data_IF_688898170539
#
_entry.id   IF_688898170539
#
_cell.length_a   1.000
_cell.length_b   1.000
_cell.length_c   1.000
_cell.angle_alpha   90.00
_cell.angle_beta   90.00
_cell.angle_gamma   90.00
#
_symmetry.space_group_name_H-M   'P 1'
#
loop_
_entity.id
_entity.type
_entity.pdbx_description
1 polymer ?
#
# COMPACT_ATOMS: atom_id res chain seq x y z
N UNK A 1 -4.20 -21.50 19.98
CA UNK A 1 -3.75 -22.10 18.96
C UNK A 1 -2.19 -22.31 18.74
N UNK A 2 -1.42 -23.03 17.68
CA UNK A 2 -0.27 -23.07 17.66
C UNK A 2 0.00 -21.08 16.16
N UNK A 3 0.94 -20.70 16.86
CA UNK A 3 1.53 -19.44 15.56
C UNK A 3 2.60 -19.43 15.91
N UNK A 4 2.96 -19.56 14.52
CA UNK A 4 4.39 -19.43 13.85
C UNK A 4 4.57 -18.28 13.71
N UNK A 5 5.86 -17.30 14.16
CA UNK A 5 6.22 -16.23 14.38
C UNK A 5 7.17 -15.92 12.53
N UNK A 6 7.59 -14.85 12.54
CA UNK A 6 9.01 -14.37 11.03
C UNK A 6 10.09 -15.35 11.58
N UNK A 7 10.39 -15.74 12.40
CA UNK A 7 11.53 -16.50 12.67
C UNK A 7 11.32 -17.94 12.56
N UNK A 8 10.33 -18.37 12.95
CA UNK A 8 9.80 -20.04 12.41
C UNK A 8 9.88 -20.42 10.72
N UNK A 9 10.82 -21.35 10.67
CA UNK A 9 11.16 -22.20 9.38
C UNK A 9 10.29 -22.84 9.18
N UNK A 10 9.36 -23.19 8.35
CA UNK A 10 7.81 -23.92 8.09
C UNK A 10 8.87 -24.13 6.48
N UNK A 11 9.97 -24.10 5.95
CA UNK A 11 10.86 -24.79 4.62
C UNK A 11 10.28 -25.87 4.53
N UNK A 12 9.94 -26.76 3.90
CA UNK A 12 9.46 -28.46 3.74
C UNK A 12 8.53 -28.52 4.45
N UNK A 13 7.60 -27.92 5.32
CA UNK A 13 6.68 -28.46 6.31
C UNK A 13 5.44 -28.70 5.25
N UNK A 14 4.85 -29.84 5.53
CA UNK A 14 3.85 -30.79 4.68
C UNK A 14 2.50 -30.47 5.83
N UNK A 15 1.28 -29.83 5.10
CA UNK A 15 -0.01 -30.44 5.65
C UNK A 15 -0.98 -30.83 4.96
N UNK A 16 -0.54 -32.61 5.61
CA UNK A 16 -1.33 -33.36 5.20
C UNK A 16 -2.87 -34.07 5.50
N UNK A 17 -3.82 -33.62 4.74
CA UNK A 17 -4.99 -34.28 5.78
C UNK A 17 -5.50 -32.91 6.73
N UNK A 18 -4.81 -31.78 6.58
CA UNK A 18 -5.09 -30.84 8.15
C UNK A 18 -5.68 -29.96 7.74
N UNK A 19 -7.03 -29.48 8.37
CA UNK A 19 -7.81 -28.73 8.25
C UNK A 19 -7.80 -27.11 8.55
N UNK A 20 -7.16 -26.05 7.73
CA UNK A 20 -6.61 -25.51 7.92
C UNK A 20 -7.66 -24.25 7.65
N UNK A 21 -9.21 -24.37 8.05
CA UNK A 21 -10.03 -23.44 8.04
C UNK A 21 -9.89 -22.29 8.92
N UNK A 22 -9.68 -20.91 8.79
CA UNK A 22 -9.40 -19.80 9.30
C UNK A 22 -7.93 -19.46 10.01
N UNK A 23 -7.33 -20.29 9.12
CA UNK A 23 -5.66 -20.25 9.35
C UNK A 23 -5.79 -18.75 8.67
N UNK A 24 -4.84 -17.90 9.58
CA UNK A 24 -4.28 -16.45 8.69
C UNK A 24 -2.66 -16.84 8.51
N UNK A 25 -2.27 -16.29 7.01
CA UNK A 25 -0.93 -15.98 7.03
C UNK A 25 -0.57 -14.23 6.50
N UNK A 26 -0.15 -14.24 7.73
CA UNK A 26 0.22 -12.46 7.73
C UNK A 26 1.73 -12.40 7.45
N UNK A 27 1.92 -11.36 6.55
CA UNK A 27 3.28 -11.38 6.24
C UNK A 27 4.28 -12.01 6.32
N UNK A 28 3.59 -13.44 5.28
CA UNK A 28 4.35 -15.17 5.19
C UNK A 28 4.90 -15.42 4.00
N UNK A 29 6.37 -15.79 3.50
CA UNK A 29 6.55 -15.93 2.12
C UNK A 29 5.82 -17.37 2.03
N UNK A 30 4.77 -17.08 0.89
CA UNK A 30 4.05 -18.09 0.59
C UNK A 30 4.73 -18.45 -0.89
N UNK A 31 5.77 -18.14 -1.11
CA UNK A 31 6.41 -18.62 -2.65
C UNK A 31 6.81 -19.99 -2.72
N UNK A 32 6.85 -20.53 -3.74
CA UNK A 32 6.90 -22.16 -4.05
C UNK A 32 5.80 -22.58 -2.99
N UNK A 33 4.98 -22.43 -2.77
CA UNK A 33 3.91 -23.33 -2.15
C UNK A 33 3.56 -24.13 -2.94
N UNK A 34 3.08 -25.38 -2.61
CA UNK A 34 2.36 -26.41 -3.68
C UNK A 34 1.24 -27.04 -2.69
N UNK A 35 0.39 -26.68 -3.60
CA UNK A 35 -1.33 -26.70 -3.20
C UNK A 35 -1.93 -27.98 -3.95
N UNK A 36 -1.85 -29.30 -3.75
CA UNK A 36 -2.68 -30.34 -4.66
C UNK A 36 -3.65 -31.17 -3.67
N UNK A 37 -4.82 -31.39 -4.40
CA UNK A 37 -6.21 -31.54 -4.06
C UNK A 37 -6.94 -30.78 -2.83
N UNK A 38 -6.45 -29.56 -2.27
CA UNK A 38 -6.83 -29.00 -1.73
C UNK A 38 -7.92 -28.24 -1.94
N UNK A 39 -8.98 -28.05 -0.99
CA UNK A 39 -10.35 -27.22 -0.72
C UNK A 39 -9.89 -25.68 -0.09
N UNK A 40 -10.37 -25.13 -1.11
CA UNK A 40 -9.65 -23.58 -1.31
C UNK A 40 -11.18 -22.53 -1.44
N UNK A 41 -12.46 -23.13 -1.10
CA UNK A 41 -13.59 -22.15 -1.28
C UNK A 41 -13.54 -21.06 -0.16
N UNK A 42 -13.94 -20.00 -0.59
CA UNK A 42 -13.65 -19.09 0.11
C UNK A 42 -12.54 -17.99 0.64
N UNK A 43 -11.15 -18.90 -0.02
CA UNK A 43 -9.91 -18.63 0.20
C UNK A 43 -9.56 -16.89 -0.04
N UNK A 44 -9.36 -16.62 0.83
CA UNK A 44 -8.75 -14.56 0.18
C UNK A 44 -7.30 -14.32 0.05
N UNK A 45 -6.55 -14.10 -0.80
CA UNK A 45 -5.30 -13.68 -1.20
C UNK A 45 -5.25 -11.89 -1.11
N UNK A 46 -4.47 -11.69 -0.71
CA UNK A 46 -4.48 -10.34 -0.93
C UNK A 46 -2.37 -9.93 -0.80
N UNK A 47 -2.41 -10.10 -2.03
CA UNK A 47 -0.53 -9.85 -2.36
C UNK A 47 -0.35 -8.76 -3.13
N UNK A 48 -0.19 -7.53 -2.71
CA UNK A 48 0.21 -6.04 -2.97
C UNK A 48 2.20 -6.85 -4.04
N UNK A 49 2.84 -7.72 -3.42
CA UNK A 49 4.03 -7.75 -4.16
C UNK A 49 3.77 -8.76 -5.41
N UNK A 50 2.54 -9.43 -5.90
CA UNK A 50 2.50 -10.16 -7.11
C UNK A 50 2.32 -9.48 -8.46
N UNK A 51 2.36 -8.02 -8.70
CA UNK A 51 2.25 -7.43 -9.61
C UNK A 51 3.82 -6.66 -9.91
N UNK A 52 4.54 -7.43 -9.59
CA UNK A 52 6.26 -6.72 -10.27
C UNK A 52 6.26 -7.29 -11.46
N UNK A 53 5.84 -7.69 -12.15
CA UNK A 53 5.94 -8.16 -13.63
C UNK A 53 6.99 -9.50 -13.76
N UNK A 54 7.54 -10.26 -12.53
CA UNK A 54 8.13 -10.94 -12.46
C UNK A 54 7.45 -12.65 -11.47
N UNK A 55 6.08 -12.33 -10.91
CA UNK A 55 5.91 -13.34 -10.21
C UNK A 55 4.69 -13.99 -10.96
N UNK A 56 4.30 -15.12 -10.36
CA UNK A 56 3.36 -15.55 -11.12
C UNK A 56 2.32 -16.87 -10.22
N UNK A 57 0.99 -16.68 -9.84
CA UNK A 57 0.09 -17.10 -8.97
C UNK A 57 -0.63 -18.28 -9.64
N UNK A 58 -0.21 -19.31 -9.73
CA UNK A 58 -1.21 -20.67 -10.48
C UNK A 58 -2.50 -21.15 -10.16
N UNK A 59 -3.63 -20.93 -10.75
CA UNK A 59 -4.93 -21.80 -10.13
C UNK A 59 -5.07 -22.66 -10.82
N UNK A 60 -5.41 -24.26 -10.87
CA UNK A 60 -5.36 -25.06 -11.55
C UNK A 60 -4.61 -24.99 -13.21
N UNK A 61 -3.26 -24.57 -12.84
CA UNK A 61 -2.41 -24.72 -14.01
C UNK A 61 -2.73 -23.27 -14.87
N UNK A 62 -3.54 -22.43 -14.62
CA UNK A 62 -3.47 -21.51 -15.34
C UNK A 62 -3.01 -20.11 -13.93
N UNK A 63 -2.06 -19.33 -15.02
CA UNK A 63 -1.26 -17.85 -14.27
C UNK A 63 -2.65 -17.11 -14.31
N UNK A 64 -2.92 -17.07 -12.94
CA UNK A 64 -4.26 -15.94 -12.72
C UNK A 64 -3.64 -13.84 -12.68
N UNK A 65 -2.09 -14.05 -12.50
CA UNK A 65 -1.79 -12.83 -11.84
C UNK A 65 -2.25 -11.82 -13.18
N UNK A 66 -2.35 -11.52 -14.61
CA UNK A 66 -2.67 -10.72 -16.04
C UNK A 66 -3.99 -10.30 -15.26
N UNK A 67 -4.77 -12.14 -15.25
CA UNK A 67 -6.43 -11.60 -14.98
C UNK A 67 -7.02 -10.67 -13.89
N UNK A 68 -5.85 -10.97 -12.96
CA UNK A 68 -6.24 -9.95 -11.56
C UNK A 68 -5.94 -8.80 -11.82
N UNK A 69 -4.51 -8.03 -12.66
CA UNK A 69 -3.89 -7.17 -12.82
C UNK A 69 -4.71 -6.51 -13.61
N UNK A 70 -5.63 -6.45 -15.11
CA UNK A 70 -6.86 -6.39 -15.61
C UNK A 70 -8.01 -6.45 -15.04
N UNK A 71 -8.28 -6.77 -13.40
CA UNK A 71 -9.95 -6.57 -13.41
C UNK A 71 -9.50 -5.20 -12.10
N UNK A 72 -8.38 -5.29 -11.38
CA UNK A 72 -7.96 -4.28 -10.48
C UNK A 72 -7.34 -2.84 -11.38
N UNK A 73 -7.06 -3.22 -12.52
CA UNK A 73 -7.44 -1.59 -13.78
C UNK A 73 -8.42 -1.61 -14.29
N UNK A 74 -9.57 -2.01 -14.06
CA UNK A 74 -10.95 -1.94 -14.15
C UNK A 74 -11.67 -1.06 -13.21
N UNK A 75 -11.28 -1.72 -12.17
CA UNK A 75 -12.17 -1.24 -10.99
C UNK A 75 -11.36 0.00 -10.39
N UNK A 76 -10.51 0.35 -10.70
CA UNK A 76 -9.35 1.69 -10.15
C UNK A 76 -8.92 2.42 -11.74
N UNK A 77 -9.72 3.08 -12.11
CA UNK A 77 -9.18 3.77 -13.65
C UNK A 77 -7.76 4.55 -13.23
N UNK A 78 -6.95 4.21 -14.11
CA UNK A 78 -5.42 5.06 -14.04
C UNK A 78 -4.41 4.31 -13.52
N UNK A 79 -5.28 3.40 -12.59
CA UNK A 79 -4.01 2.31 -12.22
C UNK A 79 -3.12 1.84 -12.94
N UNK A 80 -3.17 1.60 -14.14
CA UNK A 80 -2.43 1.21 -15.39
C UNK A 80 -1.61 2.18 -15.11
N UNK A 81 -1.55 3.08 -15.47
CA UNK A 81 -0.59 4.21 -15.64
C UNK A 81 0.48 4.61 -14.48
N UNK A 82 0.15 3.83 -12.92
CA UNK A 82 1.37 3.97 -12.51
C UNK A 82 2.72 3.59 -12.46
N UNK A 83 2.97 2.72 -13.45
CA UNK A 83 4.37 2.18 -13.81
C UNK A 83 4.64 3.42 -15.23
N UNK A 84 4.12 4.69 -15.50
CA UNK A 84 4.47 5.66 -16.57
C UNK A 84 6.00 5.68 -16.68
N UNK A 85 6.75 5.93 -17.54
CA UNK A 85 7.80 5.79 -17.84
C UNK A 85 8.81 7.55 -17.91
N UNK A 86 7.79 8.23 -18.41
CA UNK A 86 7.93 9.70 -18.73
C UNK A 86 7.25 10.85 -18.15
N UNK A 87 8.01 11.60 -17.86
CA UNK A 87 7.32 13.10 -17.17
C UNK A 87 5.90 13.04 -17.43
N UNK A 88 5.66 13.00 -18.88
CA UNK A 88 3.72 13.55 -19.33
C UNK A 88 3.12 12.24 -18.67
N UNK A 89 3.05 11.22 -18.99
CA UNK A 89 3.02 9.84 -18.04
C UNK A 89 2.88 9.94 -16.67
N UNK A 90 3.60 10.09 -15.77
CA UNK A 90 3.42 10.19 -14.56
C UNK A 90 2.52 11.44 -14.00
N UNK A 91 2.73 12.59 -14.64
CA UNK A 91 1.66 13.71 -14.16
C UNK A 91 0.37 12.96 -14.54
N UNK A 92 -0.24 12.62 -15.78
CA UNK A 92 -1.46 11.74 -15.83
C UNK A 92 -1.57 10.78 -14.93
N UNK A 93 -0.65 9.99 -14.89
CA UNK A 93 -0.92 8.90 -13.33
C UNK A 93 -1.35 9.60 -12.32
N UNK A 94 -0.23 10.64 -11.69
CA UNK A 94 -0.71 11.08 -10.72
C UNK A 94 -2.40 12.03 -10.67
N UNK A 95 -2.36 12.97 -11.72
CA UNK A 95 -3.46 13.14 -11.59
C UNK A 95 -4.79 12.53 -11.57
N UNK A 96 -5.06 11.00 -11.98
CA UNK A 96 -5.95 9.93 -12.31
C UNK A 96 -5.79 9.78 -11.11
N UNK A 97 -5.10 9.19 -9.97
CA UNK A 97 -4.80 8.89 -8.71
C UNK A 97 -5.39 10.22 -7.82
N UNK A 98 -4.91 11.38 -7.88
CA UNK A 98 -5.96 12.73 -7.11
C UNK A 98 -7.08 12.24 -7.53
N UNK A 99 -8.03 12.17 -8.57
CA UNK A 99 -9.05 12.25 -8.64
C UNK A 99 -9.95 10.90 -7.91
N UNK A 100 -9.47 9.97 -8.12
CA UNK A 100 -9.84 8.37 -7.52
C UNK A 100 -9.69 8.69 -5.86
N UNK A 101 -8.59 9.44 -5.04
CA UNK A 101 -9.02 9.80 -3.66
C UNK A 101 -9.91 10.54 -3.61
N UNK A 102 -9.59 11.88 -4.14
CA UNK A 102 -10.60 12.67 -4.02
C UNK A 102 -12.35 12.21 -3.72
N UNK A 103 -12.57 11.27 -5.16
CA UNK A 103 -14.26 10.56 -4.85
C UNK A 103 -13.92 9.94 -3.42
N UNK A 104 -13.09 9.06 -3.18
CA UNK A 104 -13.25 8.37 -2.05
C UNK A 104 -13.20 9.33 -0.56
N UNK A 105 -12.68 10.25 -0.60
CA UNK A 105 -12.23 11.07 0.44
C UNK A 105 -13.97 12.24 0.86
N UNK A 106 -14.29 12.22 -0.61
CA UNK A 106 -15.91 12.55 -0.27
C UNK A 106 -16.99 11.73 -0.67
N UNK A 107 -16.63 10.27 -0.39
CA UNK A 107 -17.80 9.58 0.46
C UNK A 107 -17.80 9.30 1.67
N UNK A 108 -16.46 9.21 2.21
CA UNK A 108 -15.92 9.33 3.27
C UNK A 108 -16.47 10.38 4.09
N UNK A 109 -16.22 11.71 3.80
CA UNK A 109 -17.53 12.48 4.29
C UNK A 109 -18.47 12.56 4.57
N UNK A 110 -19.03 11.91 3.63
CA UNK A 110 -20.59 11.57 3.62
C UNK A 110 -21.06 10.40 4.55
N UNK A 111 -20.08 9.78 5.03
CA UNK A 111 -20.55 8.32 5.79
C UNK A 111 -20.51 8.56 7.35
N UNK A 112 -21.00 7.69 8.73
CA UNK A 112 -20.95 8.00 9.76
C UNK A 112 -19.79 8.64 10.27
N UNK A 113 -20.06 9.79 11.56
CA UNK A 113 -19.19 10.43 12.13
C UNK A 113 -18.92 9.09 12.69
N UNK A 114 -17.07 9.14 12.70
CA UNK A 114 -15.92 8.14 13.47
C UNK A 114 -15.75 7.03 12.26
N UNK A 115 -16.29 6.83 11.07
CA UNK A 115 -16.31 5.69 9.90
C UNK A 115 -14.44 5.73 9.67
N UNK A 116 -14.04 6.85 10.32
CA UNK A 116 -12.48 6.93 9.61
C UNK A 116 -11.55 6.27 10.38
N UNK A 117 -12.05 5.77 11.77
CA UNK A 117 -11.05 5.28 13.04
C UNK A 117 -11.76 3.81 13.21
N UNK A 118 -12.55 3.70 11.89
CA UNK A 118 -12.82 2.03 12.44
C UNK A 118 -11.82 0.73 11.26
N UNK A 119 -11.35 0.06 12.09
CA UNK A 119 -10.09 -1.06 11.81
C UNK A 119 -11.07 -2.19 11.38
N UNK A 120 -11.27 -2.98 10.12
CA UNK A 120 -11.26 -3.96 9.34
C UNK A 120 -10.56 -5.00 9.35
N UNK A 121 -11.14 -6.39 9.97
CA UNK A 121 -9.90 -7.59 10.16
C UNK A 121 -8.38 -7.43 11.12
N UNK A 122 -8.56 -6.43 11.43
CA UNK A 122 -7.61 -6.17 12.08
C UNK A 122 -6.39 -5.39 11.38
N UNK A 123 -6.84 -4.86 10.36
CA UNK A 123 -6.19 -3.90 9.52
C UNK A 123 -6.09 -2.55 10.13
N UNK A 124 -5.36 -1.85 9.14
CA UNK A 124 -5.68 -0.25 9.57
C UNK A 124 -6.64 0.67 9.45
N UNK A 125 -7.39 1.73 10.01
CA UNK A 125 -7.88 2.13 9.36
C UNK A 125 -8.22 3.04 8.61
N UNK A 126 -8.96 3.80 8.12
CA UNK A 126 -8.69 4.77 6.69
C UNK A 126 -8.18 5.95 7.29
N UNK A 127 -8.10 6.29 8.38
CA UNK A 127 -7.36 7.57 8.96
C UNK A 127 -5.71 7.09 9.24
N UNK A 128 -5.45 5.67 9.57
CA UNK A 128 -4.27 5.09 9.85
C UNK A 128 -3.17 4.59 8.41
N UNK A 129 -4.84 4.48 7.31
CA UNK A 129 -4.06 4.25 6.27
C UNK A 129 -3.70 5.69 5.08
N UNK A 130 -4.17 6.84 5.68
CA UNK A 130 -3.43 8.23 4.96
C UNK A 130 -2.36 8.89 5.70
N UNK A 131 -1.92 8.30 6.95
CA UNK A 131 -1.05 8.40 8.00
C UNK A 131 0.04 8.17 7.25
N UNK A 132 0.30 6.74 6.90
CA UNK A 132 0.62 5.92 5.86
C UNK A 132 1.40 6.34 4.82
N UNK A 133 0.21 7.29 4.07
CA UNK A 133 1.04 7.47 3.04
C UNK A 133 0.97 8.90 3.00
N UNK A 134 1.48 9.46 4.42
CA UNK A 134 2.33 10.64 4.61
C UNK A 134 3.73 9.98 4.70
N UNK A 135 3.97 9.08 5.26
CA UNK A 135 5.30 8.57 5.58
C UNK A 135 6.17 8.13 4.38
N UNK A 136 5.03 7.87 3.36
CA UNK A 136 5.90 6.70 2.60
C UNK A 136 6.11 7.62 1.45
N UNK A 137 5.83 9.08 1.22
CA UNK A 137 6.06 10.18 0.63
C UNK A 137 7.01 10.82 0.78
N UNK A 138 7.08 11.30 2.59
CA UNK A 138 7.92 12.01 2.91
C UNK A 138 9.60 11.28 2.58
N UNK A 139 9.74 9.44 3.10
CA UNK A 139 10.56 8.18 3.00
C UNK A 139 11.19 8.99 1.36
N UNK A 140 10.14 8.75 0.53
CA UNK A 140 10.18 8.08 -1.36
C UNK A 140 10.87 9.67 -1.78
N UNK A 141 9.88 10.45 -1.26
CA UNK A 141 10.59 11.29 -1.92
C UNK A 141 11.02 12.73 -1.13
N UNK A 142 10.61 12.91 0.26
CA UNK A 142 11.27 13.96 0.82
C UNK A 142 12.93 13.34 0.86
N UNK A 143 12.57 12.04 1.62
CA UNK A 143 14.33 11.64 2.07
C UNK A 143 15.35 11.16 0.76
N UNK A 144 14.72 10.36 -0.01
CA UNK A 144 15.32 9.91 -0.72
C UNK A 144 15.54 10.91 -2.12
N UNK A 145 14.88 11.29 -2.78
CA UNK A 145 14.59 12.31 -4.31
C UNK A 145 15.29 13.42 -3.51
N UNK A 146 14.46 14.07 -2.55
CA UNK A 146 14.50 15.36 -2.49
C UNK A 146 16.06 16.03 -1.15
N UNK A 147 16.37 14.75 -0.58
CA UNK A 147 17.46 15.10 0.25
C UNK A 147 17.61 15.64 1.23
N UNK A 148 16.32 16.14 1.71
CA UNK A 148 15.69 17.11 3.12
C UNK A 148 16.16 15.98 4.24
N UNK A 149 16.79 16.96 4.99
CA UNK A 149 17.75 16.52 6.51
C UNK A 149 16.59 15.76 7.30
N UNK A 150 15.47 16.02 7.37
CA UNK A 150 14.44 15.51 8.51
C UNK A 150 13.05 15.65 7.72
N UNK A 151 12.81 14.95 7.02
CA UNK A 151 11.53 15.10 5.97
C UNK A 151 10.36 14.63 6.31
N UNK A 152 10.18 13.46 7.70
CA UNK A 152 9.41 13.21 8.28
C UNK A 152 8.24 13.90 8.89
N UNK A 153 7.01 14.33 8.46
CA UNK A 153 6.00 14.78 9.55
C UNK A 153 5.67 13.52 10.80
N UNK A 154 5.52 14.38 12.14
CA UNK A 154 5.21 13.87 12.86
C UNK A 154 4.00 12.77 12.77
N UNK A 155 2.94 13.40 12.22
CA UNK A 155 1.69 12.57 11.80
C UNK A 155 2.13 10.84 11.03
N UNK A 156 3.15 11.10 10.51
CA UNK A 156 2.95 9.36 9.80
C UNK A 156 3.27 8.27 10.41
N UNK A 157 2.90 7.31 10.16
CA UNK A 157 2.66 6.08 10.71
C UNK A 157 3.49 5.42 10.04
N UNK A 158 4.29 4.51 10.96
CA UNK A 158 5.25 3.35 10.49
C UNK A 158 4.48 1.48 10.62
N UNK A 159 4.84 1.07 9.82
CA UNK A 159 4.06 -0.45 9.72
C UNK A 159 4.40 -1.04 11.20
N UNK A 160 3.90 -1.87 11.86
CA UNK A 160 4.07 -2.32 13.37
C UNK A 160 4.81 -3.52 12.97
N UNK A 161 5.15 -3.83 12.13
CA UNK A 161 5.51 -5.50 11.52
C UNK A 161 6.86 -5.10 11.33
N UNK A 162 7.77 -3.84 11.10
CA UNK A 162 9.22 -3.50 11.04
C UNK A 162 9.39 -3.02 11.93
N UNK A 163 10.44 -3.63 13.02
CA UNK A 163 11.30 -2.57 13.90
C UNK A 163 11.46 -1.61 12.80
N UNK A 164 11.72 -0.40 13.22
CA UNK A 164 11.39 0.86 12.39
C UNK A 164 12.97 1.27 12.16
N UNK A 165 13.77 0.12 11.08
CA UNK A 165 15.20 0.33 10.75
C UNK A 165 15.14 1.72 10.27
N UNK A 166 16.33 2.14 11.13
CA UNK A 166 16.94 3.40 11.21
C UNK A 166 16.02 4.67 11.09
N UNK A 167 14.68 4.39 11.76
CA UNK A 167 13.49 5.94 11.73
C UNK A 167 13.92 6.31 13.48
N UNK A 168 13.98 7.47 13.44
CA UNK A 168 14.04 8.31 15.14
C UNK A 168 12.07 8.39 15.15
N UNK A 169 12.10 6.99 16.01
CA UNK A 169 10.96 6.93 16.31
C UNK A 169 10.03 8.47 17.21
N UNK A 170 11.07 8.95 18.09
CA UNK A 170 10.43 10.01 18.40
C UNK A 170 10.46 11.38 17.60
N UNK A 171 10.56 11.11 16.74
CA UNK A 171 9.85 12.48 15.77
C UNK A 171 8.12 12.10 15.25
N UNK A 172 7.72 10.84 16.01
CA UNK A 172 6.17 10.30 15.18
C UNK A 172 5.58 10.79 16.84
N UNK A 173 4.22 11.15 16.65
CA UNK A 173 3.20 11.56 17.71
C UNK A 173 2.85 9.58 17.98
N UNK A 174 2.48 10.29 19.21
CA UNK A 174 2.00 9.03 20.37
C UNK A 174 0.57 8.93 20.35
N UNK A 175 -0.22 10.15 20.38
CA UNK A 175 -1.64 10.46 20.43
C UNK A 175 -2.09 9.98 18.80
N UNK A 176 -3.21 9.71 18.64
CA UNK A 176 -4.11 9.77 17.94
C UNK A 176 -4.35 10.85 17.46
N UNK A 177 -4.15 11.44 16.44
CA UNK A 177 -3.91 13.01 15.69
C UNK A 177 -5.73 12.98 15.25
N UNK A 178 -6.02 14.31 14.88
CA UNK A 178 -7.39 14.60 14.45
C UNK A 178 -7.38 14.19 13.13
N UNK A 179 -8.54 13.77 12.40
CA UNK A 179 -8.93 13.28 11.38
C UNK A 179 -8.38 14.80 10.16
N UNK A 180 -8.44 16.28 11.11
CA UNK A 180 -8.66 17.42 10.07
C UNK A 180 -6.99 17.62 10.10
N UNK A 181 -6.35 16.90 11.12
CA UNK A 181 -4.99 16.94 10.86
C UNK A 181 -4.06 16.03 9.97
N UNK A 182 -4.59 14.87 10.21
CA UNK A 182 -4.32 13.93 8.98
C UNK A 182 -4.66 14.68 7.42
N UNK A 183 -5.71 15.05 7.34
CA UNK A 183 -6.18 15.39 5.60
C UNK A 183 -5.29 16.73 5.72
N UNK A 184 -4.66 18.04 6.84
CA UNK A 184 -3.96 18.75 6.24
C UNK A 184 -2.11 18.32 5.71
N UNK A 185 -2.03 17.00 6.81
CA UNK A 185 -0.85 16.60 6.33
C UNK A 185 -0.43 15.93 5.22
N UNK A 186 -1.58 14.90 4.62
CA UNK A 186 -1.60 14.78 3.59
C UNK A 186 -1.66 15.09 2.22
N UNK A 187 -3.01 16.55 2.78
CA UNK A 187 -2.86 17.48 1.21
C UNK A 187 -1.02 18.28 1.19
N UNK A 188 -0.67 18.16 1.99
CA UNK A 188 0.79 18.93 1.81
C UNK A 188 1.70 17.78 1.09
N UNK A 189 1.63 16.59 1.11
CA UNK A 189 2.66 15.72 0.71
C UNK A 189 2.16 15.37 -0.56
N UNK A 190 0.43 15.21 -1.24
CA UNK A 190 0.30 15.58 -2.21
C UNK A 190 0.45 16.57 -3.00
N UNK A 191 0.70 17.67 -2.80
CA UNK A 191 0.97 19.23 -3.26
C UNK A 191 2.63 18.84 -3.48
N UNK A 192 3.19 18.20 -2.60
CA UNK A 192 4.94 18.11 -2.76
C UNK A 192 4.92 17.16 -3.93
N UNK A 193 4.29 15.72 -4.22
CA UNK A 193 4.49 15.55 -5.23
C UNK A 193 4.43 15.61 -6.43
N UNK A 194 2.99 16.65 -6.57
CA UNK A 194 2.17 17.54 -8.02
C UNK A 194 3.26 18.45 -8.28
N UNK A 195 4.17 19.34 -7.16
CA UNK A 195 5.00 20.37 -7.57
C UNK A 195 6.26 19.81 -8.21
N UNK A 196 6.89 18.46 -7.87
CA UNK A 196 8.12 17.88 -7.69
C UNK A 196 7.34 17.51 -9.53
N UNK A 197 6.20 16.80 -9.76
CA UNK A 197 6.20 16.20 -11.46
C UNK A 197 5.96 17.29 -12.28
N UNK A 198 5.32 18.77 -11.76
CA UNK A 198 5.22 19.40 -12.87
C UNK A 198 6.75 19.99 -13.40
N UNK A 199 7.72 20.32 -12.70
CA UNK A 199 8.98 20.80 -13.16
C UNK A 199 10.15 19.10 -13.84
N UNK A 200 10.06 18.40 -13.55
CA UNK A 200 10.64 16.52 -13.44
C UNK A 200 10.53 17.02 -15.18
N UNK A 201 11.97 16.38 -15.34
CA UNK A 201 12.62 16.41 -16.45
C UNK A 201 12.86 14.78 -16.67
N UNK A 202 12.84 13.88 -18.01
CA UNK A 202 13.92 12.82 -18.37
C UNK A 202 14.97 12.64 -17.64
N UNK A 203 16.33 13.74 -17.46
CA UNK A 203 17.12 13.21 -16.91
C UNK A 203 17.02 12.97 -15.50
N UNK A 204 16.16 13.76 -14.94
CA UNK A 204 16.01 14.08 -13.01
C UNK A 204 15.44 12.60 -12.52
N UNK A 205 14.34 11.78 -13.54
CA UNK A 205 13.91 10.58 -13.57
C UNK A 205 14.84 9.60 -13.25
N UNK A 206 16.18 9.57 -14.38
CA UNK A 206 17.07 8.71 -14.24
C UNK A 206 17.97 8.94 -13.54
N UNK A 207 18.15 9.75 -12.37
CA UNK A 207 19.20 10.37 -11.80
C UNK A 207 19.22 9.37 -10.06
N UNK A 208 20.37 8.70 -9.84
CA UNK A 208 20.47 7.66 -8.68
C UNK A 208 20.46 8.18 -7.69
N UNK A 209 19.37 7.58 -6.74
CA UNK A 209 19.46 7.62 -5.64
C UNK A 209 19.53 6.67 -4.29
N UNK A 210 19.74 7.12 -3.22
CA UNK A 210 19.74 6.04 -2.17
C UNK A 210 18.67 5.42 -1.56
N UNK A 211 18.74 4.53 -1.89
CA UNK A 211 17.54 3.81 -1.40
C UNK A 211 17.15 3.93 0.56
N UNK A 212 15.83 4.15 0.99
CA UNK A 212 15.73 4.47 2.31
C UNK A 212 15.56 3.04 3.07
N UNK A 213 15.18 2.14 2.22
CA UNK A 213 15.29 0.84 3.27
C UNK A 213 16.92 0.02 3.31
N UNK A 214 17.12 0.34 1.75
CA UNK A 214 18.89 -0.65 1.93
C UNK A 214 19.47 0.11 0.93
N UNK A 215 20.55 0.50 1.48
CA UNK A 215 21.80 1.74 0.65
C UNK A 215 22.43 1.21 0.29
N UNK A 216 22.28 -0.16 0.26
CA UNK A 216 23.30 -1.09 -0.98
C UNK A 216 22.68 -1.14 -2.15
N UNK A 217 21.27 -1.05 -2.28
CA UNK A 217 20.83 -1.41 -3.65
C UNK A 217 20.11 0.13 -4.29
N UNK A 218 21.11 0.85 -4.78
CA UNK A 218 20.48 1.88 -5.23
C UNK A 218 19.28 2.14 -6.18
N UNK A 219 18.61 3.44 -6.22
CA UNK A 219 17.52 3.33 -6.50
C UNK A 219 17.45 4.29 -7.67
N UNK A 220 15.97 4.87 -9.08
CA UNK A 220 16.37 5.79 -9.86
C UNK A 220 15.03 6.93 -8.89
N UNK A 221 15.30 8.25 -9.19
CA UNK A 221 14.17 8.99 -9.05
C UNK A 221 12.68 8.18 -9.10
N UNK A 222 13.12 7.58 -10.66
CA UNK A 222 11.60 7.23 -11.01
C UNK A 222 10.67 5.94 -10.32
N UNK A 223 11.82 5.20 -9.94
CA UNK A 223 11.61 3.81 -9.16
C UNK A 223 11.01 4.56 -8.09
N UNK A 224 11.46 5.52 -7.39
CA UNK A 224 10.96 5.91 -6.17
C UNK A 224 9.43 6.64 -6.71
N UNK A 225 9.67 7.65 -7.54
CA UNK A 225 7.97 7.60 -8.23
C UNK A 225 6.99 6.40 -8.11
N UNK A 226 7.92 5.52 -8.54
CA UNK A 226 6.91 3.80 -9.20
C UNK A 226 6.26 3.55 -7.70
N UNK A 227 7.14 3.52 -6.79
CA UNK A 227 6.98 3.17 -5.20
C UNK A 227 5.86 3.86 -4.54
N UNK A 228 5.83 4.95 -4.63
CA UNK A 228 5.06 6.09 -4.21
C UNK A 228 3.57 5.87 -5.24
N UNK A 229 3.53 6.07 -6.01
CA UNK A 229 2.69 5.71 -7.21
C UNK A 229 1.74 3.98 -6.88
N UNK A 230 2.80 3.10 -6.04
CA UNK A 230 1.70 2.08 -6.61
C UNK A 230 1.47 1.57 -4.45
N UNK A 231 2.30 2.52 -3.57
CA UNK A 231 1.82 2.72 -2.50
C UNK A 231 0.24 3.49 -2.46
N UNK A 232 0.06 4.16 -3.21
CA UNK A 232 -1.18 5.42 -3.35
C UNK A 232 -1.98 4.01 -3.76
N UNK A 233 -2.13 3.42 -4.84
CA UNK A 233 -2.70 2.46 -5.41
C UNK A 233 -3.35 1.32 -4.35
N UNK A 234 -2.20 1.07 -4.01
CA UNK A 234 -2.48 -0.21 -3.13
C UNK A 234 -3.22 0.21 -1.74
N UNK A 235 -2.66 1.00 -0.93
CA UNK A 235 -3.37 1.62 -0.22
C UNK A 235 -4.69 2.13 -0.59
N UNK A 236 -4.63 2.70 -1.32
CA UNK A 236 -6.52 3.22 -2.58
C UNK A 236 -7.20 1.98 -2.39
N UNK A 237 -7.22 1.22 -2.59
CA UNK A 237 -7.96 -0.92 -3.42
C UNK A 237 -8.27 -1.05 -1.23
N UNK A 238 -6.92 -1.09 -0.82
CA UNK A 238 -7.24 -1.18 0.81
C UNK A 238 -8.32 -0.13 1.52
N UNK A 239 -8.32 0.82 1.80
CA UNK A 239 -9.55 1.66 1.76
C UNK A 239 -10.85 1.59 1.61
N UNK A 240 -10.83 1.85 -0.01
CA UNK A 240 -12.32 1.58 -0.98
C UNK A 240 -12.85 0.42 -0.04
N UNK A 241 -11.99 -1.06 0.21
CA UNK A 241 -12.82 -2.27 0.36
C UNK A 241 -13.28 -2.20 1.82
N UNK A 242 -12.30 -1.55 2.67
CA UNK A 242 -12.71 -1.61 3.83
C UNK A 242 -13.93 -0.51 3.91
N UNK A 243 -14.18 0.26 3.67
CA UNK A 243 -14.98 1.33 3.39
C UNK A 243 -16.43 0.75 2.62
N UNK A 244 -16.43 0.02 1.90
CA UNK A 244 -17.73 -1.36 1.58
C UNK A 244 -17.98 -1.78 2.45
N UNK A 245 -17.05 -2.52 3.38
CA UNK A 245 -16.97 -3.14 4.46
C UNK A 245 -17.52 -3.02 5.56
N UNK A 246 -17.60 -1.39 5.76
CA UNK A 246 -18.64 -0.87 6.91
C UNK A 246 -19.32 -0.40 6.60
N UNK A 247 -20.03 0.45 5.02
CA UNK A 247 -20.72 0.49 4.42
C UNK A 247 -22.43 -0.69 4.32
N UNK A 248 -21.55 -1.80 3.90
CA UNK A 248 -22.40 -2.89 4.24
C UNK A 248 -22.62 -3.27 5.45
N UNK A 249 -22.25 -3.32 7.07
CA UNK A 249 -22.68 -3.50 7.81
C UNK A 249 -23.55 -1.92 8.33
N UNK A 250 -23.82 -1.10 7.72
CA UNK A 250 -24.70 -0.07 8.95
C UNK A 250 -26.27 -0.40 7.72
N UNK A 251 -25.91 -0.64 6.47
CA UNK A 251 -27.08 -0.77 5.84
C UNK A 251 -27.63 -2.37 6.37
N UNK A 252 -26.90 -3.68 6.31
CA UNK A 252 -27.55 -4.35 6.91
C UNK A 252 -28.26 -4.07 8.47
N UNK A 253 -28.28 -2.63 9.05
CA UNK A 253 -28.53 -3.09 10.23
C UNK A 253 -29.81 -1.81 10.40
N UNK A 254 -30.37 -1.26 9.32
CA UNK A 254 -31.75 -0.50 9.10
C UNK A 254 -32.24 -1.15 9.08
#
# INVERSE_FOLDING_TARGET
>A
MPTFARSSDLRGAEFVGADLRGARFVEADLSGVVMRGVQVEGADIDAPFLFDGKSSLRVNGVDVVPLVEAELNRRFPGRADRRAADPDGLRAAWAALERNWAATLESVAAMPAGTVDVSVRGEWSFAQTLRHLVLATDMWLGRAVLEIKQPFHPIGLTDTGTEADGLDMSIFVTVTPSYSEVLEARAGRTAMVREFLASGTSGELAATRMNPHNPEYPETTLSCLHVILNEEWEHHRYAVRDLDAIEAKYDARR
#
